data_IF_106736139664
#
_entry.id   IF_106736139664
#
_cell.length_a   1.000
_cell.length_b   1.000
_cell.length_c   1.000
_cell.angle_alpha   90.00
_cell.angle_beta   90.00
_cell.angle_gamma   90.00
#
_symmetry.space_group_name_H-M   'P 1'
#
loop_
_entity.id
_entity.type
_entity.pdbx_description
1 polymer ?
#
# COMPACT_ATOMS: atom_id res chain seq x y z
N UNK A 1 -23.59 3.45 -0.40
CA UNK A 1 -22.49 3.52 -0.37
C UNK A 1 -21.89 2.40 0.52
N UNK A 2 -20.16 2.57 -0.53
CA UNK A 2 -19.56 1.56 -0.59
C UNK A 2 -18.34 1.84 1.16
N UNK A 3 -19.15 0.83 2.07
CA UNK A 3 -17.90 1.11 3.23
C UNK A 3 -16.62 1.11 3.07
N UNK A 4 -15.79 1.99 3.46
CA UNK A 4 -14.40 1.58 2.96
C UNK A 4 -13.70 1.38 4.27
N UNK A 5 -12.55 0.04 3.91
CA UNK A 5 -12.02 -0.65 5.47
C UNK A 5 -10.46 -0.44 4.86
N UNK A 6 -10.00 0.62 5.43
CA UNK A 6 -8.20 0.76 5.50
C UNK A 6 -7.96 -0.25 6.19
N UNK A 7 -6.50 -0.83 5.54
CA UNK A 7 -5.74 -1.93 6.34
C UNK A 7 -5.43 -1.14 7.64
N UNK A 8 -5.10 -1.95 8.80
CA UNK A 8 -5.04 -1.70 9.58
C UNK A 8 -3.94 -2.52 10.43
N UNK A 9 -3.41 -3.17 9.51
CA UNK A 9 -2.11 -4.00 9.96
C UNK A 9 -1.12 -4.47 8.90
N UNK A 10 0.04 -5.54 8.78
CA UNK A 10 0.58 -5.54 7.60
C UNK A 10 0.08 -6.61 6.55
N UNK A 11 0.21 -6.62 5.94
CA UNK A 11 -0.38 -7.44 4.79
C UNK A 11 0.52 -7.61 3.96
N UNK A 12 0.18 -8.73 2.72
CA UNK A 12 0.69 -9.09 1.38
C UNK A 12 -0.30 -8.60 0.48
N UNK A 13 0.49 -8.00 -0.42
CA UNK A 13 -0.58 -7.67 -1.76
C UNK A 13 0.12 -8.14 -3.26
N UNK A 14 -0.70 -8.55 -4.17
CA UNK A 14 -0.29 -8.57 -5.05
C UNK A 14 -0.17 -7.60 -5.95
N UNK A 15 0.88 -7.53 -6.84
CA UNK A 15 1.04 -6.41 -7.58
C UNK A 15 1.18 -6.73 -8.92
N UNK A 16 1.00 -6.40 -10.00
CA UNK A 16 0.63 -6.57 -11.66
C UNK A 16 1.87 -5.57 -11.75
N UNK A 17 3.06 -6.52 -12.14
CA UNK A 17 3.90 -5.45 -12.80
C UNK A 17 4.34 -4.73 -14.33
N UNK A 18 4.17 -3.58 -14.58
CA UNK A 18 3.76 -3.36 -16.20
C UNK A 18 5.01 -3.63 -17.05
N UNK A 19 6.07 -4.12 -16.33
CA UNK A 19 7.35 -4.63 -17.11
C UNK A 19 8.01 -5.33 -15.85
N UNK A 20 8.07 -7.01 -16.08
CA UNK A 20 8.38 -7.40 -15.23
C UNK A 20 7.77 -8.58 -14.80
N UNK A 21 7.85 -10.10 -13.90
CA UNK A 21 6.91 -10.69 -13.68
C UNK A 21 5.95 -10.06 -12.34
N UNK A 22 4.70 -10.40 -12.25
CA UNK A 22 4.44 -10.23 -11.38
C UNK A 22 4.82 -10.31 -10.06
N UNK A 23 4.50 -10.01 -8.53
CA UNK A 23 5.00 -9.81 -7.69
C UNK A 23 3.85 -9.11 -6.64
N UNK A 24 4.40 -10.40 -4.98
CA UNK A 24 4.48 -10.21 -4.03
C UNK A 24 4.82 -8.91 -3.23
N UNK A 25 4.05 -7.83 -2.75
CA UNK A 25 4.54 -7.01 -1.97
C UNK A 25 3.90 -6.74 -0.37
N UNK A 26 4.97 -6.77 0.64
CA UNK A 26 4.61 -6.31 1.72
C UNK A 26 4.06 -4.57 1.97
N UNK A 27 2.57 -4.29 2.45
CA UNK A 27 2.05 -3.16 2.87
C UNK A 27 2.44 -3.21 4.00
N UNK A 28 3.06 -2.20 5.16
CA UNK A 28 3.04 -1.89 6.25
C UNK A 28 2.49 -0.24 7.03
N UNK A 29 1.69 -0.64 7.40
CA UNK A 29 0.84 0.48 8.41
C UNK A 29 1.78 1.27 9.33
N UNK A 30 1.96 2.30 9.00
CA UNK A 30 2.86 3.71 9.75
C UNK A 30 1.90 4.16 10.76
N UNK A 31 2.16 3.72 11.78
CA UNK A 31 1.73 3.94 13.34
C UNK A 31 2.04 5.00 13.74
N UNK A 32 1.76 6.74 12.60
CA UNK A 32 2.29 7.95 13.33
C UNK A 32 1.12 7.88 13.92
N UNK A 33 1.21 8.23 14.91
CA UNK A 33 0.91 8.85 16.86
C UNK A 33 1.24 10.64 16.26
N UNK A 34 0.12 11.20 15.58
CA UNK A 34 -0.11 12.78 15.59
C UNK A 34 -0.40 13.43 14.15
N UNK A 35 -0.36 12.66 13.30
CA UNK A 35 -0.84 12.97 11.98
C UNK A 35 -2.60 12.72 11.35
N UNK A 36 -3.11 14.08 10.96
CA UNK A 36 -4.97 13.69 10.81
C UNK A 36 -4.64 13.00 9.65
N UNK A 37 -4.08 11.61 8.98
CA UNK A 37 -3.52 11.08 7.35
C UNK A 37 -3.13 9.48 8.25
N UNK A 38 -3.17 8.62 7.10
CA UNK A 38 -2.91 7.38 7.17
C UNK A 38 -1.23 7.45 5.71
N UNK A 39 -0.52 5.99 6.53
CA UNK A 39 0.70 6.22 5.69
C UNK A 39 1.10 4.83 6.07
N UNK A 40 1.31 4.37 4.67
CA UNK A 40 1.76 2.60 4.11
C UNK A 40 3.07 2.69 3.45
N UNK A 41 3.69 1.96 5.00
CA UNK A 41 5.51 1.88 3.54
C UNK A 41 5.32 0.24 2.75
N UNK A 42 5.51 0.29 1.65
CA UNK A 42 5.32 -0.90 0.92
C UNK A 42 7.05 -1.20 0.24
N UNK A 43 6.89 -2.67 0.62
CA UNK A 43 8.02 -3.18 0.12
C UNK A 43 8.47 -4.59 -0.27
N UNK A 44 8.97 -5.02 -0.85
CA UNK A 44 9.39 -6.42 -1.26
C UNK A 44 8.70 -7.23 -0.03
N UNK A 45 8.43 -8.58 -0.57
CA UNK A 45 7.57 -9.18 0.37
C UNK A 45 8.70 -10.75 0.97
N UNK A 46 9.49 -11.08 0.49
CA UNK A 46 10.67 -11.96 0.38
C UNK A 46 11.86 -12.15 0.65
N UNK A 47 12.45 -11.58 0.42
CA UNK A 47 13.68 -10.92 0.80
C UNK A 47 14.38 -10.71 2.69
N UNK A 48 15.07 -10.92 2.94
CA UNK A 48 15.91 -10.83 4.20
C UNK A 48 16.37 -9.76 4.41
N UNK A 49 16.41 -8.68 3.39
CA UNK A 49 16.77 -7.16 3.22
C UNK A 49 15.54 -6.71 2.14
N UNK A 50 14.21 -6.59 2.65
CA UNK A 50 13.51 -6.02 1.34
C UNK A 50 13.25 -4.18 0.96
N UNK A 51 13.51 -3.92 -0.57
CA UNK A 51 13.72 -3.22 -0.90
C UNK A 51 12.77 -2.10 -0.78
N UNK A 52 12.89 -1.00 -0.49
CA UNK A 52 11.87 0.12 -0.05
C UNK A 52 11.53 0.49 -1.64
N UNK A 53 9.96 0.30 -1.69
CA UNK A 53 9.22 0.54 -2.71
C UNK A 53 8.64 1.77 -2.71
N UNK A 54 8.80 2.94 -1.43
CA UNK A 54 8.09 3.81 -1.41
C UNK A 54 6.99 3.79 -0.23
N UNK A 55 5.89 5.10 -0.19
CA UNK A 55 5.04 4.81 0.32
C UNK A 55 3.73 5.25 -0.43
N UNK A 56 2.12 4.97 0.58
CA UNK A 56 0.77 5.19 -0.22
C UNK A 56 0.85 6.12 1.22
N UNK A 57 0.04 7.83 1.02
CA UNK A 57 -0.13 8.79 2.34
C UNK A 57 -1.41 8.45 1.85
N UNK A 58 -2.50 8.76 2.72
CA UNK A 58 -4.14 9.48 2.82
C UNK A 58 -4.34 10.59 3.58
N UNK A 59 -4.95 11.55 3.30
CA UNK A 59 -5.88 12.42 4.06
C UNK A 59 -6.80 11.94 5.06
N UNK A 60 -7.56 12.70 5.51
CA UNK A 60 -8.70 12.65 6.24
C UNK A 60 -9.75 12.47 5.46
N UNK A 61 -9.81 12.94 4.15
CA UNK A 61 -10.58 13.00 3.02
C UNK A 61 -11.05 11.48 2.24
N UNK A 62 -9.29 10.68 2.02
CA UNK A 62 -9.39 9.67 1.52
C UNK A 62 -8.63 10.01 0.65
N UNK A 63 -7.98 11.05 0.00
CA UNK A 63 -7.61 11.13 -1.14
C UNK A 63 -6.40 10.60 -0.91
N UNK A 64 -5.37 10.17 -1.74
CA UNK A 64 -4.36 9.77 -1.74
C UNK A 64 -3.11 10.08 -2.58
N UNK A 65 -1.52 9.65 -2.03
CA UNK A 65 -0.70 9.98 -3.03
C UNK A 65 0.19 8.97 -3.31
N UNK A 66 1.05 8.66 -4.15
CA UNK A 66 2.39 7.89 -3.70
C UNK A 66 3.40 8.36 -3.54
N UNK A 67 4.68 8.50 -2.74
CA UNK A 67 5.75 8.79 -2.73
C UNK A 67 6.89 8.00 -2.56
N UNK A 68 7.45 7.79 -3.96
CA UNK A 68 8.43 6.84 -4.26
C UNK A 68 8.40 6.90 -5.94
N UNK A 69 9.57 6.06 -6.74
CA UNK A 69 9.75 6.22 -7.26
C UNK A 69 9.56 5.05 -8.60
N UNK A 70 9.60 3.90 -7.71
CA UNK A 70 9.54 2.47 -8.55
C UNK A 70 8.08 1.38 -8.96
N UNK A 71 7.30 2.55 -8.59
CA UNK A 71 5.71 2.24 -8.94
C UNK A 71 5.42 2.85 -10.10
N UNK A 72 4.71 2.18 -11.23
CA UNK A 72 4.29 3.12 -11.76
C UNK A 72 2.72 3.08 -11.83
N UNK A 73 1.70 4.53 -12.37
CA UNK A 73 0.75 4.59 -12.02
C UNK A 73 0.06 3.86 -11.71
N UNK A 74 -0.17 2.87 -13.04
CA UNK A 74 -1.31 1.50 -12.75
C UNK A 74 -1.01 0.75 -11.52
N UNK A 75 0.33 0.58 -11.10
CA UNK A 75 0.67 -0.35 -9.82
C UNK A 75 0.79 0.52 -8.35
N UNK A 76 0.59 1.59 -8.38
CA UNK A 76 0.22 2.82 -7.43
C UNK A 76 -1.17 2.87 -7.24
N UNK A 77 -2.29 2.92 -8.38
CA UNK A 77 -3.94 2.63 -8.51
C UNK A 77 -4.00 1.13 -7.81
N UNK A 78 -3.39 0.29 -8.03
CA UNK A 78 -3.82 -1.53 -7.41
C UNK A 78 -3.85 -1.22 -6.18
N UNK A 79 -2.26 -0.72 -6.10
CA UNK A 79 -2.33 -0.65 -4.23
C UNK A 79 -2.82 0.61 -3.51
N UNK A 80 -3.01 1.04 -3.86
CA UNK A 80 -4.26 2.23 -3.14
C UNK A 80 -5.51 1.77 -2.69
N UNK A 81 -5.97 1.58 -4.06
CA UNK A 81 -7.10 0.29 -4.09
C UNK A 81 -7.21 -1.23 -3.07
N UNK A 82 -6.44 -1.69 -2.99
CA UNK A 82 -6.11 -3.00 -1.89
C UNK A 82 -6.04 -2.10 -0.84
N UNK A 83 -5.42 -1.17 -0.35
CA UNK A 83 -5.96 -0.51 0.81
C UNK A 83 -6.97 -0.45 1.47
N UNK A 84 -7.64 -0.12 0.33
CA UNK A 84 -8.53 0.97 0.79
C UNK A 84 -10.05 -0.13 1.03
N UNK A 85 -9.97 -0.83 0.34
CA UNK A 85 -11.09 -2.33 0.33
C UNK A 85 -10.12 -3.03 1.20
N UNK A 86 -9.27 -3.11 1.74
CA UNK A 86 -8.83 -4.38 2.36
C UNK A 86 -9.91 -4.72 3.53
N UNK A 87 -10.38 -6.52 3.43
CA UNK A 87 -10.98 -7.13 3.83
C UNK A 87 -10.44 -8.36 4.61
N UNK A 88 -9.62 -8.30 5.75
CA UNK A 88 -9.22 -9.41 6.88
C UNK A 88 -10.33 -10.45 6.19
N UNK A 89 -10.09 -11.80 5.76
CA UNK A 89 -11.14 -12.83 6.15
C UNK A 89 -10.16 -14.41 6.82
N UNK A 90 -11.03 -14.00 8.17
CA UNK A 90 -10.72 -15.24 9.30
C UNK A 90 -10.73 -16.78 8.73
#
# INVERSE_FOLDING_TARGET
MATKTYLCTEAKAWLKRKAGPDEVIKVIPDVINGSNGLCYHLYTAFEDNPDYLGRVLFDTQGYWIYDGNDLSITEQEQVARFIINYVEVL
#
